data_IF_196704626781
#
_entry.id   IF_196704626781
#
_cell.length_a   1.000
_cell.length_b   1.000
_cell.length_c   1.000
_cell.angle_alpha   90.00
_cell.angle_beta   90.00
_cell.angle_gamma   90.00
#
_symmetry.space_group_name_H-M   'P 1'
#
loop_
_entity.id
_entity.type
_entity.pdbx_description
1 polymer ?
#
# COMPACT_ATOMS: atom_id res chain seq x y z
N UNK A 1 9.97 14.55 -1.67
CA UNK A 1 9.36 13.62 -1.02
C UNK A 1 8.97 12.60 -2.19
N UNK A 2 8.92 11.39 -1.89
CA UNK A 2 8.57 10.36 -3.03
C UNK A 2 7.50 10.08 -3.04
N UNK A 3 7.30 9.52 -4.27
CA UNK A 3 5.62 9.36 -4.36
C UNK A 3 5.39 8.37 -5.11
N UNK A 4 4.12 7.59 -5.28
CA UNK A 4 4.04 6.38 -6.39
C UNK A 4 4.41 6.60 -7.88
N UNK A 5 3.66 8.26 -7.85
CA UNK A 5 3.59 8.59 -9.55
C UNK A 5 4.83 9.02 -9.76
N UNK A 6 6.46 8.62 -9.32
CA UNK A 6 7.83 8.85 -9.65
C UNK A 6 7.86 7.64 -10.72
N UNK A 7 7.13 6.45 -10.34
CA UNK A 7 7.97 5.01 -10.94
C UNK A 7 6.97 5.01 -12.31
N UNK A 8 7.72 4.25 -13.21
CA UNK A 8 6.96 3.84 -14.60
C UNK A 8 6.13 2.94 -14.77
N UNK A 9 5.53 2.52 -15.85
CA UNK A 9 4.60 1.68 -15.65
C UNK A 9 4.62 0.24 -15.58
N UNK A 10 6.07 -0.01 -15.82
CA UNK A 10 6.82 -1.40 -15.79
C UNK A 10 7.02 -1.72 -14.21
N UNK A 11 7.50 -1.20 -13.40
CA UNK A 11 7.74 -0.88 -12.30
C UNK A 11 6.69 -1.06 -10.82
N UNK A 12 5.61 -0.59 -11.64
CA UNK A 12 4.18 0.09 -11.17
C UNK A 12 3.62 -1.19 -11.08
N UNK A 13 3.73 -2.43 -12.88
CA UNK A 13 2.73 -3.28 -12.63
C UNK A 13 3.94 -4.66 -12.09
N UNK A 14 4.82 -4.75 -11.40
CA UNK A 14 6.04 -5.49 -10.98
C UNK A 14 5.46 -5.17 -9.36
N UNK A 15 5.43 -4.00 -8.99
CA UNK A 15 4.85 -3.77 -7.56
C UNK A 15 3.45 -4.37 -7.16
N UNK A 16 2.65 -4.39 -8.40
CA UNK A 16 1.33 -4.94 -8.37
C UNK A 16 1.27 -6.61 -7.97
N UNK A 17 2.25 -6.93 -8.76
CA UNK A 17 2.05 -8.77 -9.03
C UNK A 17 3.14 -8.87 -7.67
N UNK A 18 3.56 -8.56 -6.88
CA UNK A 18 4.25 -8.37 -6.14
C UNK A 18 3.24 -8.11 -4.46
N UNK A 19 2.49 -7.04 -4.58
CA UNK A 19 1.50 -7.23 -3.63
C UNK A 19 0.61 -8.52 -3.80
N UNK A 20 0.49 -9.31 -4.78
CA UNK A 20 -0.42 -10.36 -4.74
C UNK A 20 0.55 -11.72 -4.29
N UNK A 21 1.53 -11.71 -3.95
CA UNK A 21 2.45 -12.29 -3.72
C UNK A 21 3.47 -13.33 -4.42
N UNK A 22 3.38 -12.50 -5.78
CA UNK A 22 4.63 -13.09 -6.69
C UNK A 22 5.46 -13.17 -6.67
N UNK A 23 6.72 -13.75 -5.94
CA UNK A 23 7.92 -14.15 -5.48
C UNK A 23 8.68 -13.50 -6.66
N UNK A 24 8.55 -13.59 -8.01
CA UNK A 24 9.64 -13.05 -9.20
C UNK A 24 9.67 -12.04 -9.35
N UNK A 25 8.45 -11.31 -8.65
CA UNK A 25 8.10 -9.81 -9.02
C UNK A 25 8.99 -8.66 -7.68
N UNK A 26 8.85 -9.53 -6.65
CA UNK A 26 9.43 -9.10 -5.33
C UNK A 26 10.85 -9.04 -5.65
N UNK A 27 11.52 -10.48 -6.20
CA UNK A 27 13.04 -10.27 -6.45
C UNK A 27 13.75 -9.26 -7.66
N UNK A 28 12.57 -9.21 -8.83
CA UNK A 28 12.90 -8.32 -9.39
C UNK A 28 12.91 -6.74 -9.24
N UNK A 29 11.84 -5.96 -7.84
CA UNK A 29 11.89 -5.27 -7.38
C UNK A 29 12.99 -4.47 -6.82
N UNK A 30 13.96 -5.77 -5.95
CA UNK A 30 15.33 -6.05 -5.39
C UNK A 30 16.25 -5.90 -5.79
N UNK A 31 16.23 -6.60 -7.25
CA UNK A 31 17.58 -6.70 -8.11
C UNK A 31 17.33 -5.27 -9.36
N UNK A 32 16.51 -4.12 -9.18
CA UNK A 32 16.58 -3.40 -9.95
C UNK A 32 16.44 -2.23 -9.43
N UNK A 33 16.81 -2.14 -7.88
CA UNK A 33 16.85 -0.68 -7.65
C UNK A 33 15.97 -0.13 -6.89
N UNK A 34 14.79 -0.76 -6.83
CA UNK A 34 13.67 -0.22 -5.98
C UNK A 34 13.16 -1.46 -4.87
N UNK A 35 14.29 -1.27 -3.68
CA UNK A 35 13.65 -2.23 -2.86
C UNK A 35 12.68 -1.45 -1.91
N UNK A 36 12.22 -0.25 -2.09
CA UNK A 36 11.34 0.65 -0.92
C UNK A 36 10.05 0.29 -1.77
N UNK A 37 10.00 -0.18 -2.67
CA UNK A 37 8.43 -0.98 -3.47
C UNK A 37 8.03 -1.92 -3.01
N UNK A 38 9.35 -2.40 -3.16
CA UNK A 38 9.36 -3.92 -1.82
C UNK A 38 8.44 -4.15 -0.50
N UNK A 39 9.24 -3.21 0.52
CA UNK A 39 9.37 -2.69 1.89
C UNK A 39 7.98 -2.43 1.43
N UNK A 40 7.41 -1.21 0.66
CA UNK A 40 6.11 -0.91 1.07
C UNK A 40 5.17 -2.58 0.97
N UNK A 41 5.36 -3.16 -0.28
CA UNK A 41 4.79 -4.43 -0.28
C UNK A 41 4.43 -5.04 0.77
N UNK A 42 5.62 -5.39 1.33
CA UNK A 42 5.80 -5.82 2.62
C UNK A 42 4.97 -5.65 3.91
N UNK A 43 5.13 -4.26 3.65
CA UNK A 43 4.30 -3.64 5.15
C UNK A 43 2.79 -3.20 4.84
N UNK A 44 2.51 -3.58 3.87
CA UNK A 44 1.19 -3.92 3.51
C UNK A 44 0.33 -5.33 3.68
N UNK A 45 1.16 -6.25 3.96
CA UNK A 45 0.74 -7.67 4.56
C UNK A 45 1.40 -7.38 6.00
N UNK A 46 1.48 -6.50 6.27
CA UNK A 46 1.64 -6.32 8.08
C UNK A 46 3.23 -6.88 8.35
N UNK A 47 4.04 -6.74 7.57
CA UNK A 47 5.41 -6.65 7.99
C UNK A 47 6.12 -5.45 8.78
N UNK A 48 5.96 -5.81 9.65
CA UNK A 48 7.26 -4.72 10.52
C UNK A 48 8.30 -3.93 10.56
N UNK A 49 8.82 -5.30 10.32
CA UNK A 49 10.23 -5.16 9.55
C UNK A 49 10.91 -3.86 8.36
N UNK A 50 10.18 -4.69 8.08
CA UNK A 50 9.73 -3.81 5.78
C UNK A 50 9.64 -2.50 6.82
N UNK A 51 8.34 -1.86 7.38
CA UNK A 51 8.07 -0.81 7.88
C UNK A 51 9.45 -0.26 8.47
N UNK A 52 10.12 -1.06 9.74
CA UNK A 52 10.82 -0.32 10.03
C UNK A 52 12.30 0.02 8.73
N UNK A 53 12.71 -0.60 8.05
CA UNK A 53 13.04 -0.53 7.20
C UNK A 53 12.77 0.57 6.15
N UNK A 54 11.90 1.40 5.65
CA UNK A 54 11.44 2.26 5.19
C UNK A 54 11.64 3.30 5.85
N UNK A 55 11.40 3.39 7.01
CA UNK A 55 12.00 4.30 7.82
C UNK A 55 13.18 4.89 7.91
N UNK A 56 14.61 3.32 8.15
CA UNK A 56 15.93 3.74 8.60
C UNK A 56 16.20 4.12 7.12
N UNK A 57 15.57 4.00 6.30
CA UNK A 57 16.14 4.34 4.49
C UNK A 57 15.87 5.46 3.69
N UNK A 58 14.81 6.16 4.49
CA UNK A 58 14.88 7.35 3.93
C UNK A 58 13.22 7.31 3.36
N UNK A 59 12.53 6.54 3.61
CA UNK A 59 11.26 6.72 3.13
C UNK A 59 9.95 6.41 4.20
N UNK A 60 9.91 7.84 4.85
CA UNK A 60 8.93 7.65 6.26
C UNK A 60 7.78 8.16 5.28
N UNK A 61 7.27 8.80 4.07
CA UNK A 61 6.18 8.69 3.43
C UNK A 61 5.75 7.78 2.86
N UNK A 62 6.45 6.11 2.61
CA UNK A 62 5.66 5.24 2.27
C UNK A 62 5.38 3.94 3.69
N UNK A 63 6.03 4.60 4.89
CA UNK A 63 5.94 3.76 5.78
C UNK A 63 4.48 4.51 6.65
N UNK A 64 4.75 5.73 6.16
CA UNK A 64 3.39 5.98 6.76
C UNK A 64 2.03 5.75 5.90
N UNK A 65 2.35 6.10 4.61
CA UNK A 65 1.15 5.22 3.77
C UNK A 65 0.44 3.57 4.09
N UNK A 66 1.56 3.07 4.20
CA UNK A 66 1.22 1.50 4.59
C UNK A 66 0.07 1.72 5.95
N UNK A 67 0.27 2.56 6.87
CA UNK A 67 -0.32 2.92 7.87
C UNK A 67 -1.66 3.74 7.99
N UNK A 68 -1.51 4.79 7.04
CA UNK A 68 -3.23 5.50 6.90
C UNK A 68 -3.90 4.60 6.06
N UNK A 69 -3.31 3.36 5.28
CA UNK A 69 -4.10 2.49 4.55
C UNK A 69 -4.77 1.47 5.49
N UNK A 70 -3.66 1.23 6.22
CA UNK A 70 -4.66 0.33 8.15
C UNK A 70 -5.70 1.63 8.64
N UNK A 71 -5.88 2.58 8.26
CA UNK A 71 -6.83 3.42 8.86
C UNK A 71 -6.51 4.30 10.13
N UNK A 72 -5.02 4.42 10.10
CA UNK A 72 -4.40 5.14 11.66
C UNK A 72 -4.74 6.63 11.50
N UNK A 73 -5.12 7.32 12.47
CA UNK A 73 -5.33 8.82 12.30
C UNK A 73 -4.51 9.49 12.35
N UNK A 74 -2.84 8.99 13.20
CA UNK A 74 -2.19 9.87 13.09
C UNK A 74 -1.24 10.02 11.62
N UNK A 75 -1.12 8.73 11.19
CA UNK A 75 -0.39 8.40 9.77
C UNK A 75 -1.25 9.32 8.51
N UNK A 76 -2.68 9.12 8.72
CA UNK A 76 -4.04 10.21 8.23
C UNK A 76 -3.17 11.32 8.09
N UNK A 77 -3.30 12.13 9.58
CA UNK A 77 -3.15 13.47 9.27
C UNK A 77 -1.43 13.76 9.06
N UNK A 78 -1.11 12.77 9.17
CA UNK A 78 0.53 13.06 8.83
C UNK A 78 0.52 13.46 6.99
N UNK A 79 -0.02 12.50 6.61
CA UNK A 79 0.08 12.78 5.03
C UNK A 79 -0.67 13.92 4.94
N UNK A 80 -1.58 14.76 5.38
CA UNK A 80 -2.16 16.15 4.84
C UNK A 80 -1.48 17.06 5.41
N UNK A 81 -0.63 16.62 6.51
CA UNK A 81 0.19 17.78 7.07
C UNK A 81 1.27 18.33 6.53
N UNK A 82 1.96 17.19 5.76
CA UNK A 82 3.22 16.75 4.76
C UNK A 82 3.17 16.91 3.01
N UNK A 83 1.23 17.62 3.01
CA UNK A 83 1.13 17.58 1.63
C UNK A 83 1.36 16.41 0.95
N UNK A 84 1.13 15.20 0.76
CA UNK A 84 1.18 14.35 0.40
C UNK A 84 0.13 13.77 -0.59
N UNK A 85 -0.35 14.70 -1.10
CA UNK A 85 -2.20 14.58 -1.30
C UNK A 85 -2.14 13.10 -2.14
N UNK A 86 -1.56 12.93 -2.83
CA UNK A 86 -1.56 11.53 -3.84
C UNK A 86 -2.03 10.68 -2.87
N UNK A 87 -0.60 10.44 -2.11
CA UNK A 87 -0.74 9.63 -1.38
C UNK A 87 -1.92 9.29 -0.23
N UNK A 88 -2.27 10.62 -0.25
CA UNK A 88 -3.41 10.89 1.19
C UNK A 88 -4.53 9.97 0.19
N UNK A 89 -4.94 10.69 -1.09
CA UNK A 89 -6.32 9.63 -1.53
C UNK A 89 -6.24 8.37 -1.89
N UNK A 90 -4.65 7.83 -2.40
CA UNK A 90 -4.15 6.22 -2.89
C UNK A 90 -4.94 5.81 -1.58
N UNK A 91 -4.01 6.10 -0.44
CA UNK A 91 -4.70 5.79 1.15
C UNK A 91 -6.51 5.53 1.55
N UNK A 92 -7.11 6.51 1.47
CA UNK A 92 -8.01 6.89 1.53
C UNK A 92 -8.85 5.62 0.56
N UNK A 93 -8.79 5.76 -0.77
CA UNK A 93 -9.03 4.61 -1.93
C UNK A 93 -9.00 3.61 -1.52
N UNK A 94 -7.67 3.22 -0.73
CA UNK A 94 -7.83 1.72 -0.54
C UNK A 94 -8.59 1.46 0.99
N UNK A 95 -8.82 2.21 1.49
CA UNK A 95 -10.19 2.17 2.83
C UNK A 95 -11.11 2.25 2.20
N UNK A 96 -11.19 2.86 0.58
CA UNK A 96 -12.76 2.29 -0.23
C UNK A 96 -13.21 3.46 0.31
N UNK A 97 -13.07 4.63 0.35
CA UNK A 97 -13.83 6.26 0.38
C UNK A 97 -14.08 6.56 -1.16
N UNK A 98 -15.83 6.62 -1.20
CA UNK A 98 -16.01 6.58 -2.30
C UNK A 98 -15.48 7.66 -3.14
N UNK A 99 -15.00 9.26 -2.44
CA UNK A 99 -14.68 10.51 -3.17
C UNK A 99 -12.98 9.86 -4.06
N UNK A 100 -12.36 9.27 -2.79
CA UNK A 100 -10.76 8.99 -3.75
C UNK A 100 -11.37 8.42 -5.05
N UNK A 101 -11.98 6.79 -4.78
CA UNK A 101 -12.15 5.80 -5.94
C UNK A 101 -12.77 6.47 -6.57
N UNK A 102 -13.65 7.21 -6.98
CA UNK A 102 -13.97 8.06 -8.25
C UNK A 102 -13.39 9.27 -8.39
N UNK A 103 -12.18 9.45 -8.05
CA UNK A 103 -11.46 10.50 -8.31
C UNK A 103 -9.70 9.69 -8.93
N UNK A 104 -10.01 8.61 -8.58
CA UNK A 104 -8.76 7.82 -9.55
C UNK A 104 -9.26 7.45 -10.73
N UNK A 105 -10.53 6.77 -10.49
CA UNK A 105 -11.82 6.36 -12.20
C UNK A 105 -11.64 7.69 -13.39
N UNK A 106 -12.09 9.02 -12.63
CA UNK A 106 -12.13 9.58 -13.03
C UNK A 106 -10.89 10.35 -13.84
N UNK A 107 -9.90 10.39 -13.34
CA UNK A 107 -8.83 10.77 -13.84
C UNK A 107 -7.50 9.86 -14.73
N UNK A 108 -8.49 8.84 -15.08
CA UNK A 108 -8.13 7.86 -15.69
C UNK A 108 -6.57 7.05 -15.18
N UNK A 109 -6.52 6.99 -13.96
CA UNK A 109 -5.71 6.15 -13.52
C UNK A 109 -5.47 4.73 -12.96
N UNK A 110 -5.85 4.07 -14.46
CA UNK A 110 -6.29 2.66 -14.91
C UNK A 110 -5.52 1.86 -13.64
N UNK A 111 -4.31 1.85 -13.81
CA UNK A 111 -3.25 1.07 -12.84
C UNK A 111 -3.38 1.34 -11.70
N UNK A 112 -3.35 2.45 -11.37
CA UNK A 112 -3.72 2.53 -9.71
C UNK A 112 -5.30 2.13 -9.41
N UNK A 113 -5.88 1.85 -9.93
CA UNK A 113 -7.16 1.50 -9.93
C UNK A 113 -6.92 0.03 -9.52
N UNK A 114 -6.64 -1.52 -10.07
CA UNK A 114 -6.28 -1.96 -10.22
C UNK A 114 -5.14 -2.55 -8.67
N UNK A 115 -4.54 -1.74 -8.71
CA UNK A 115 -3.16 -1.62 -7.60
C UNK A 115 -4.49 -1.75 -6.28
N UNK A 116 -5.24 -0.38 -6.19
CA UNK A 116 -5.97 -0.23 -4.89
C UNK A 116 -7.00 -1.30 -4.39
N UNK A 117 -7.25 -1.86 -5.96
CA UNK A 117 -8.50 -3.03 -5.93
C UNK A 117 -7.49 -4.21 -5.45
N UNK A 118 -6.36 -4.51 -5.39
CA UNK A 118 -5.85 -5.95 -4.70
C UNK A 118 -5.49 -5.43 -3.17
N UNK A 119 -4.90 -4.25 -3.16
CA UNK A 119 -4.97 -3.84 -1.30
C UNK A 119 -6.18 -3.85 -0.69
N UNK A 120 -6.76 -3.60 -1.40
CA UNK A 120 -8.17 -3.81 -0.91
C UNK A 120 -8.37 -5.42 -0.54
N UNK A 121 -8.56 -5.72 -1.26
CA UNK A 121 -8.10 -7.20 -1.61
C UNK A 121 -7.41 -8.25 0.13
N UNK A 122 -5.94 -7.65 -0.15
CA UNK A 122 -5.24 -7.61 1.00
C UNK A 122 -6.14 -7.60 2.56
N UNK A 123 -6.30 -6.14 2.40
CA UNK A 123 -6.81 -5.77 3.64
C UNK A 123 -8.50 -6.60 3.93
N UNK A 124 -8.88 -7.30 3.22
CA UNK A 124 -10.24 -7.72 3.43
C UNK A 124 -9.87 -9.13 3.86
N UNK A 125 -8.97 -9.55 3.30
CA UNK A 125 -8.23 -11.26 3.79
C UNK A 125 -7.76 -10.84 5.56
N UNK A 126 -7.04 -9.88 5.66
CA UNK A 126 -6.49 -9.95 6.71
C UNK A 126 -7.61 -9.76 8.11
N UNK A 127 -8.73 -8.66 7.53
CA UNK A 127 -10.09 -9.04 8.28
C UNK A 127 -10.78 -10.46 8.61
N UNK A 128 -10.45 -11.11 7.47
CA UNK A 128 -11.51 -12.08 7.60
C UNK A 128 -10.53 -13.46 8.16
N UNK A 129 -9.07 -13.67 8.16
CA UNK A 129 -8.22 -14.30 8.87
C UNK A 129 -8.27 -13.74 10.63
N UNK A 130 -8.30 -12.61 10.88
CA UNK A 130 -8.58 -12.15 12.42
C UNK A 130 -9.77 -12.67 12.72
N UNK A 131 -11.42 -12.36 11.75
CA UNK A 131 -12.69 -13.18 12.60
C UNK A 131 -12.44 -14.19 12.44
N UNK A 132 -11.55 -15.34 11.40
CA UNK A 132 -11.55 -16.84 11.55
C UNK A 132 -11.12 -17.37 12.93
N UNK A 133 -9.69 -16.78 13.15
CA UNK A 133 -9.13 -17.01 14.17
C UNK A 133 -10.01 -16.80 15.61
N UNK A 134 -11.35 -15.66 15.83
CA UNK A 134 -11.73 -15.75 16.74
C UNK A 134 -12.84 -16.74 16.69
N UNK A 135 -13.68 -17.34 15.80
CA UNK A 135 -14.56 -17.96 15.81
C UNK A 135 -14.20 -19.31 16.06
N UNK A 136 -12.62 -19.20 16.02
CA UNK A 136 -12.19 -20.33 16.45
C UNK A 136 -11.99 -20.75 17.76
N UNK A 137 -11.13 -19.94 18.86
CA UNK A 137 -11.49 -19.62 20.23
C UNK A 137 -12.98 -19.87 20.77
N UNK A 138 -13.65 -19.54 20.28
CA UNK A 138 -15.24 -19.33 21.04
C UNK A 138 -15.45 -20.89 20.59
N UNK A 139 -15.30 -22.16 19.55
CA UNK A 139 -15.71 -23.29 20.11
C UNK A 139 -14.84 -24.17 20.63
#
# INVERSE_FOLDING_TARGET
MHCLTDYDTKVLLAFNLSLQGDRKFSDFLMQNGYPELEALSSSIHSNIAAQQWLLDNGYPEFAVLSNAIDDEPEAIDWLEKYHCDFLSRFAAACRKDPAAMKWFAANDLKLFVIIISNIQNILMYQSWDASDIHKFRRS
#
